data_IF_237922493934
#
_entry.id   IF_237922493934
#
_cell.length_a   1.000
_cell.length_b   1.000
_cell.length_c   1.000
_cell.angle_alpha   90.00
_cell.angle_beta   90.00
_cell.angle_gamma   90.00
#
_symmetry.space_group_name_H-M   'P 1'
#
loop_
_entity.id
_entity.type
_entity.pdbx_description
1 polymer ?
#
# COMPACT_ATOMS: atom_id res chain seq x y z
N UNK A 1 -5.26 -15.34 8.36
CA UNK A 1 -4.91 -15.83 9.96
C UNK A 1 -3.73 -17.45 9.77
N UNK A 2 -4.69 -18.05 8.98
CA UNK A 2 -4.20 -19.34 8.85
C UNK A 2 -3.37 -19.80 8.20
N UNK A 3 -3.19 -19.17 6.66
CA UNK A 3 -1.88 -19.11 5.79
C UNK A 3 -0.90 -18.33 6.58
N UNK A 4 -0.95 -18.07 7.58
CA UNK A 4 0.34 -17.18 8.57
C UNK A 4 1.24 -18.06 9.10
N UNK A 5 0.43 -18.69 9.54
CA UNK A 5 0.46 -20.12 10.55
C UNK A 5 1.32 -21.32 9.75
N UNK A 6 0.54 -21.33 8.35
CA UNK A 6 0.56 -22.67 7.76
C UNK A 6 2.09 -22.45 6.86
N UNK A 7 2.35 -20.99 6.91
CA UNK A 7 3.50 -20.40 6.44
C UNK A 7 5.09 -20.11 7.43
N UNK A 8 4.73 -20.39 8.17
CA UNK A 8 5.57 -20.53 9.41
C UNK A 8 6.37 -19.09 9.64
N UNK A 9 5.24 -17.69 9.58
CA UNK A 9 5.07 -16.38 9.65
C UNK A 9 5.14 -16.09 11.20
N UNK A 10 3.79 -16.56 11.72
CA UNK A 10 3.34 -17.07 13.05
C UNK A 10 3.82 -18.25 13.59
N UNK A 11 4.56 -18.44 14.50
CA UNK A 11 4.79 -19.46 15.48
C UNK A 11 4.45 -19.61 16.03
N UNK A 12 4.10 -21.36 15.91
CA UNK A 12 3.27 -22.05 17.17
C UNK A 12 4.33 -22.93 18.29
N UNK A 13 3.29 -23.00 19.18
CA UNK A 13 3.88 -24.00 20.36
C UNK A 13 4.03 -25.54 20.10
N UNK A 14 4.43 -26.22 20.82
CA UNK A 14 4.50 -27.47 21.19
C UNK A 14 3.05 -28.20 20.90
N UNK A 15 1.85 -27.52 21.37
CA UNK A 15 0.54 -27.90 21.39
C UNK A 15 -0.07 -27.64 19.91
N UNK A 16 0.78 -26.81 19.06
CA UNK A 16 0.05 -26.62 17.62
C UNK A 16 -0.31 -24.84 17.60
N UNK A 17 -0.53 -24.30 18.95
CA UNK A 17 -1.61 -23.32 18.86
C UNK A 17 -0.15 -21.91 18.31
N UNK A 18 -0.98 -20.81 17.76
CA UNK A 18 -0.07 -19.31 17.84
C UNK A 18 0.75 -18.98 19.09
N UNK A 19 1.41 -18.67 18.49
CA UNK A 19 2.24 -18.10 19.92
C UNK A 19 3.43 -16.70 19.68
N UNK A 20 3.51 -15.66 20.34
CA UNK A 20 4.15 -14.44 19.93
C UNK A 20 5.96 -14.67 20.19
N UNK A 21 6.27 -16.02 20.72
CA UNK A 21 7.40 -16.01 21.14
C UNK A 21 7.97 -16.84 19.61
N UNK A 22 8.82 -16.26 19.00
CA UNK A 22 9.59 -16.73 17.84
C UNK A 22 8.83 -16.07 16.39
N UNK A 23 7.81 -15.68 16.25
CA UNK A 23 6.96 -14.72 15.51
C UNK A 23 7.44 -13.28 15.16
N UNK A 24 7.78 -13.36 13.63
CA UNK A 24 8.34 -11.91 13.16
C UNK A 24 7.16 -11.43 12.80
N UNK A 25 5.90 -10.71 13.09
CA UNK A 25 4.96 -10.28 12.19
C UNK A 25 3.57 -9.97 13.61
N UNK A 26 3.35 -8.76 13.43
CA UNK A 26 2.58 -7.86 14.45
C UNK A 26 1.30 -7.80 13.32
N UNK A 27 0.30 -8.59 13.76
CA UNK A 27 -1.31 -7.91 13.10
C UNK A 27 -2.05 -7.16 14.17
N UNK A 28 -2.49 -6.24 12.98
CA UNK A 28 -3.52 -4.82 13.33
C UNK A 28 -4.22 -4.86 12.52
N UNK A 29 -5.64 -5.24 12.90
CA UNK A 29 -6.92 -5.15 12.71
C UNK A 29 -7.62 -3.97 13.02
N UNK A 30 -8.90 -3.52 11.78
CA UNK A 30 -9.42 -2.64 11.68
C UNK A 30 -10.42 -3.24 11.09
N UNK A 31 -11.38 -3.70 11.50
CA UNK A 31 -12.66 -4.58 10.48
C UNK A 31 -13.79 -3.89 9.75
N UNK A 32 -14.21 -4.02 8.66
CA UNK A 32 -15.62 -3.29 8.22
C UNK A 32 -16.37 -2.80 9.59
N UNK A 33 -17.05 -3.98 10.52
CA UNK A 33 -18.10 -3.57 10.88
C UNK A 33 -17.50 -2.72 12.24
N UNK A 34 -16.34 -2.48 12.48
CA UNK A 34 -15.68 -0.91 13.26
C UNK A 34 -16.16 0.28 13.15
N UNK A 35 -16.81 1.12 13.83
CA UNK A 35 -16.44 2.36 14.24
C UNK A 35 -15.96 2.77 12.91
N UNK A 36 -16.30 4.00 12.47
CA UNK A 36 -15.16 4.65 11.04
C UNK A 36 -14.20 5.21 12.39
N UNK A 37 -14.36 5.95 13.06
CA UNK A 37 -12.97 6.02 13.99
C UNK A 37 -12.19 5.55 14.49
N UNK A 38 -12.59 4.41 15.07
CA UNK A 38 -11.42 2.91 14.35
C UNK A 38 -11.05 2.58 13.68
N UNK A 39 -11.79 2.48 12.93
CA UNK A 39 -10.91 2.61 11.21
C UNK A 39 -9.73 3.21 10.78
N UNK A 40 -10.48 4.68 11.03
CA UNK A 40 -9.13 5.31 10.41
C UNK A 40 -7.85 5.64 11.00
N UNK A 41 -8.48 5.26 12.79
CA UNK A 41 -6.87 4.95 13.52
C UNK A 41 -6.27 3.64 13.57
N UNK A 42 -6.87 2.56 12.86
CA UNK A 42 -5.82 1.26 12.82
C UNK A 42 -4.87 1.44 11.27
N UNK A 43 -4.66 2.42 10.81
CA UNK A 43 -3.66 2.35 9.83
C UNK A 43 -2.25 3.07 10.79
N UNK A 44 -2.35 4.09 11.57
CA UNK A 44 -2.14 5.03 12.53
C UNK A 44 -1.45 4.33 13.36
N UNK A 45 -2.38 3.79 14.64
CA UNK A 45 -1.51 2.42 15.45
C UNK A 45 -0.82 1.41 14.49
N UNK A 46 -0.84 0.79 13.90
CA UNK A 46 0.20 0.03 12.75
C UNK A 46 1.36 0.60 12.30
N UNK A 47 1.34 1.37 11.88
CA UNK A 47 2.70 2.78 11.46
C UNK A 47 3.29 2.90 12.99
N UNK A 48 2.74 3.76 13.80
CA UNK A 48 3.17 3.58 15.48
C UNK A 48 4.07 2.40 15.52
N UNK A 49 3.67 0.78 15.57
CA UNK A 49 4.10 0.22 16.07
C UNK A 49 5.59 -0.18 15.13
N UNK A 50 5.20 0.12 13.77
CA UNK A 50 6.51 0.02 12.95
C UNK A 50 7.51 1.04 13.28
N UNK A 51 7.44 2.14 13.62
CA UNK A 51 7.76 3.12 13.89
C UNK A 51 8.88 2.60 14.91
N UNK A 52 8.11 2.37 16.33
CA UNK A 52 8.95 1.66 16.94
C UNK A 52 10.12 0.88 17.19
N UNK A 53 9.52 -0.02 16.09
CA UNK A 53 10.83 -1.47 15.85
C UNK A 53 11.82 -0.79 15.09
N UNK A 54 11.82 0.58 14.16
CA UNK A 54 12.66 0.91 13.43
C UNK A 54 13.44 1.91 13.93
N UNK A 55 12.74 2.69 15.08
CA UNK A 55 13.40 3.85 16.03
C UNK A 55 13.90 3.09 17.40
N UNK A 56 13.48 1.85 18.06
CA UNK A 56 14.11 1.69 18.91
C UNK A 56 14.47 0.36 19.00
N UNK A 57 14.34 0.01 18.24
CA UNK A 57 14.85 -1.78 18.51
C UNK A 57 15.85 -1.10 16.89
N UNK A 58 16.08 -0.44 16.52
CA UNK A 58 16.64 -0.28 14.92
C UNK A 58 16.42 -1.41 13.78
N UNK A 59 15.72 -1.60 13.38
CA UNK A 59 15.17 -2.91 12.92
C UNK A 59 14.69 -2.19 11.34
N UNK A 60 14.87 -2.43 10.35
CA UNK A 60 14.66 -2.71 9.11
C UNK A 60 13.02 -3.61 8.85
N UNK A 61 12.01 -2.40 8.89
CA UNK A 61 10.67 -3.29 8.83
C UNK A 61 9.80 -3.33 7.11
N UNK A 62 8.99 -4.14 7.01
CA UNK A 62 7.95 -4.24 6.13
C UNK A 62 6.86 -4.42 6.49
N UNK A 63 6.01 -3.37 5.96
CA UNK A 63 4.90 -2.91 6.30
C UNK A 63 4.01 -2.93 5.19
N UNK A 64 2.77 -3.68 5.57
CA UNK A 64 1.51 -4.09 4.66
C UNK A 64 0.43 -3.18 5.00
N UNK A 65 0.05 -3.23 3.95
CA UNK A 65 -1.67 -2.26 4.37
C UNK A 65 -2.75 -2.91 3.22
N UNK A 66 -3.36 -3.38 3.95
CA UNK A 66 -4.47 -4.15 3.17
C UNK A 66 -5.97 -3.55 3.90
N UNK A 67 -6.58 -2.15 2.52
CA UNK A 67 -5.82 -1.66 1.87
C UNK A 67 -5.74 -0.59 2.19
N UNK A 68 -5.26 0.36 2.04
CA UNK A 68 -5.28 2.55 2.10
C UNK A 68 -6.18 2.60 2.03
N UNK A 69 -6.91 2.16 0.47
CA UNK A 69 -8.23 2.94 0.53
C UNK A 69 -9.26 2.84 1.54
N UNK A 70 -9.89 1.55 2.57
CA UNK A 70 -10.33 2.11 3.80
C UNK A 70 -9.98 3.27 4.19
N UNK A 71 -8.77 3.44 5.08
CA UNK A 71 -8.09 4.55 5.84
C UNK A 71 -9.10 5.77 5.06
N UNK A 72 -9.16 6.16 3.48
CA UNK A 72 -9.67 7.49 3.26
C UNK A 72 -11.11 7.05 2.90
N UNK A 73 -12.06 6.34 2.72
CA UNK A 73 -13.28 5.71 3.40
C UNK A 73 -13.68 6.09 4.29
N UNK A 74 -12.73 5.84 5.66
CA UNK A 74 -13.12 5.96 7.39
C UNK A 74 -12.99 7.22 7.71
N UNK A 75 -12.16 7.92 6.86
CA UNK A 75 -11.99 9.12 6.81
C UNK A 75 -12.88 10.52 6.19
N UNK A 76 -13.53 9.78 5.23
CA UNK A 76 -14.66 10.36 4.99
C UNK A 76 -16.38 10.34 5.61
N UNK A 77 -16.19 9.10 6.16
CA UNK A 77 -17.37 8.74 7.35
C UNK A 77 -17.12 9.90 8.22
N UNK A 78 -15.88 9.68 8.90
CA UNK A 78 -15.58 10.97 9.84
C UNK A 78 -16.12 12.16 10.12
N UNK A 79 -15.28 12.62 8.29
CA UNK A 79 -15.89 14.02 8.31
C UNK A 79 -17.00 14.53 7.29
N UNK A 80 -17.98 13.65 7.07
CA UNK A 80 -19.36 13.59 7.22
C UNK A 80 -20.37 13.76 8.51
N UNK A 81 -19.84 12.91 9.16
CA UNK A 81 -19.99 13.06 10.57
C UNK A 81 -19.73 14.31 11.53
N UNK A 82 -19.24 14.65 11.37
CA UNK A 82 -18.76 16.89 11.73
C UNK A 82 -19.19 17.20 11.02
N UNK A 83 -20.38 16.81 9.76
CA UNK A 83 -20.81 18.27 9.19
C UNK A 83 -20.23 18.89 8.45
N UNK A 84 -18.93 18.13 7.94
CA UNK A 84 -18.10 19.36 7.03
C UNK A 84 -18.38 18.82 5.84
N UNK A 85 -18.33 20.21 4.60
CA UNK A 85 -18.83 20.32 3.35
C UNK A 85 -17.59 19.05 2.75
N UNK A 86 -18.23 18.32 2.00
CA UNK A 86 -17.47 17.80 1.28
C UNK A 86 -16.68 18.06 0.40
N UNK A 87 -15.63 17.99 -0.30
CA UNK A 87 -15.26 17.84 -1.40
C UNK A 87 -15.32 17.07 -2.77
N UNK A 88 -14.37 17.21 -3.89
CA UNK A 88 -14.85 15.89 -5.02
C UNK A 88 -15.08 14.69 -4.54
N UNK A 89 -16.13 14.44 -5.37
CA UNK A 89 -16.59 12.48 -5.22
C UNK A 89 -17.05 12.21 -3.29
N UNK A 90 -17.37 13.26 -2.86
CA UNK A 90 -17.52 13.15 -1.55
C UNK A 90 -16.28 12.57 -0.59
N UNK A 91 -15.04 12.81 -0.87
CA UNK A 91 -13.99 12.85 -0.34
C UNK A 91 -13.86 13.60 1.34
N UNK A 92 -13.02 13.51 1.64
CA UNK A 92 -13.03 14.69 3.20
C UNK A 92 -12.10 15.74 2.40
N UNK A 93 -12.12 17.12 2.98
CA UNK A 93 -11.54 18.45 2.32
C UNK A 93 -10.11 18.11 2.77
N UNK A 94 -9.94 17.22 4.13
CA UNK A 94 -8.06 16.88 4.27
C UNK A 94 -7.35 15.51 3.29
N UNK A 95 -8.44 15.11 2.31
CA UNK A 95 -7.84 13.99 2.17
C UNK A 95 -6.16 13.88 1.55
N UNK A 96 -5.64 15.10 1.00
CA UNK A 96 -4.46 15.54 0.90
C UNK A 96 -3.43 15.29 2.18
N UNK A 97 -3.91 16.14 2.99
CA UNK A 97 -3.15 15.84 3.93
C UNK A 97 -3.21 14.84 5.32
N UNK A 98 -4.60 14.33 4.95
CA UNK A 98 -4.46 13.36 5.81
C UNK A 98 -3.74 11.61 5.46
N UNK A 99 -3.77 11.35 3.95
CA UNK A 99 -2.66 10.82 3.43
C UNK A 99 -1.51 10.69 3.51
N UNK A 100 -0.90 12.93 3.56
CA UNK A 100 0.51 13.17 3.52
C UNK A 100 1.36 12.48 4.88
N UNK A 101 0.50 12.88 6.21
CA UNK A 101 0.55 12.12 7.11
C UNK A 101 1.06 11.30 7.52
N UNK A 102 0.13 10.67 6.96
CA UNK A 102 0.37 8.92 6.94
C UNK A 102 1.76 8.46 6.16
N UNK A 103 1.93 9.13 4.90
CA UNK A 103 2.95 8.27 4.13
C UNK A 103 4.31 8.34 3.80
N UNK A 104 4.34 10.46 4.62
CA UNK A 104 5.72 10.39 4.91
C UNK A 104 5.97 9.79 6.06
N UNK A 105 5.53 9.57 6.87
CA UNK A 105 5.99 9.00 8.06
C UNK A 105 6.92 7.25 8.20
N UNK A 106 6.37 6.66 6.80
CA UNK A 106 6.90 5.42 6.16
C UNK A 106 8.50 6.08 5.73
N UNK A 107 9.28 5.52 6.08
CA UNK A 107 10.77 6.72 5.86
C UNK A 107 11.78 5.87 6.16
N UNK A 108 12.94 5.91 5.57
CA UNK A 108 13.90 5.24 6.25
C UNK A 108 14.82 6.39 7.26
N UNK A 109 15.20 6.05 8.29
CA UNK A 109 16.08 6.73 9.34
C UNK A 109 17.25 6.06 9.27
N UNK A 110 18.39 6.67 10.46
CA UNK A 110 19.81 6.67 10.73
C UNK A 110 19.52 5.37 11.49
N UNK A 111 18.41 4.96 11.80
CA UNK A 111 18.31 3.69 12.91
C UNK A 111 18.24 2.03 12.24
N UNK A 112 16.82 2.67 11.43
CA UNK A 112 16.37 1.59 10.53
C UNK A 112 15.24 2.39 9.39
N UNK A 113 14.85 0.87 8.84
CA UNK A 113 13.80 1.71 7.77
C UNK A 113 12.42 0.94 7.46
N UNK A 114 11.66 1.94 6.96
CA UNK A 114 10.01 1.09 7.08
C UNK A 114 10.08 1.10 5.01
N UNK A 115 10.04 -0.36 4.65
CA UNK A 115 9.67 -0.18 3.46
C UNK A 115 7.87 -0.69 3.15
N UNK A 116 7.46 0.05 2.83
CA UNK A 116 6.14 -0.86 2.44
C UNK A 116 5.59 -0.86 1.36
N UNK A 117 4.30 -1.81 1.17
CA UNK A 117 3.60 -2.36 0.23
C UNK A 117 2.42 -2.71 0.48
N UNK A 118 1.62 -1.27 -0.54
CA UNK A 118 -0.01 -1.22 0.24
C UNK A 118 -0.35 -1.52 -1.48
N UNK A 119 -1.41 -2.29 -0.70
CA UNK A 119 -2.87 -2.58 -1.94
C UNK A 119 -4.08 -1.24 -1.85
N UNK A 120 -4.23 -1.04 -2.98
CA UNK A 120 -5.20 0.47 -3.38
C UNK A 120 -6.24 -0.28 -3.97
N UNK A 121 -7.18 -0.19 -3.19
CA UNK A 121 -8.39 -0.11 -4.24
C UNK A 121 -9.07 0.91 -5.36
N UNK A 122 -9.08 0.70 -6.34
CA UNK A 122 -9.56 1.55 -7.04
C UNK A 122 -10.84 1.36 -7.75
N UNK A 123 -11.76 2.73 -7.48
CA UNK A 123 -13.32 2.42 -7.58
C UNK A 123 -13.69 2.81 -9.14
N UNK A 124 -14.25 1.87 -9.71
CA UNK A 124 -14.53 1.65 -10.79
C UNK A 124 -13.80 1.95 -11.83
N UNK A 125 -12.26 1.20 -11.84
CA UNK A 125 -11.31 1.02 -12.35
C UNK A 125 -11.03 2.43 -13.06
N UNK A 126 -11.15 3.68 -12.02
CA UNK A 126 -10.86 4.77 -12.35
C UNK A 126 -9.63 5.44 -11.73
N UNK A 127 -8.33 5.39 -11.91
CA UNK A 127 -7.08 5.90 -11.20
C UNK A 127 -7.26 7.41 -11.24
N UNK A 128 -8.05 8.19 -11.92
CA UNK A 128 -8.30 9.35 -11.63
C UNK A 128 -9.17 9.94 -10.36
N UNK A 129 -9.75 8.85 -9.78
CA UNK A 129 -10.32 9.28 -8.74
C UNK A 129 -9.61 9.91 -7.33
N UNK A 130 -10.26 10.63 -6.50
CA UNK A 130 -9.22 11.86 -5.61
C UNK A 130 -8.10 10.49 -4.76
N UNK A 131 -8.93 9.24 -4.45
CA UNK A 131 -8.67 8.42 -3.27
C UNK A 131 -7.29 7.91 -4.38
N UNK A 132 -7.02 7.06 -4.78
CA UNK A 132 -6.00 6.38 -5.55
C UNK A 132 -5.01 7.55 -5.92
N UNK A 133 -5.31 8.61 -6.81
CA UNK A 133 -4.69 9.54 -7.16
C UNK A 133 -3.95 10.55 -6.32
N UNK A 134 -4.44 10.66 -5.03
CA UNK A 134 -3.48 11.13 -3.82
C UNK A 134 -2.73 10.05 -3.45
N UNK A 135 -3.61 8.74 -3.32
CA UNK A 135 -2.34 7.99 -2.69
C UNK A 135 -0.85 7.72 -3.51
N UNK A 136 -1.40 7.32 -5.20
CA UNK A 136 -0.06 7.22 -6.04
C UNK A 136 0.89 8.48 -5.62
N UNK A 137 0.57 9.42 -5.44
CA UNK A 137 1.48 10.45 -5.31
C UNK A 137 2.87 10.11 -3.98
N UNK A 138 3.11 9.71 -3.57
CA UNK A 138 3.50 9.06 -2.18
C UNK A 138 4.40 7.76 -2.68
N UNK A 139 4.04 7.16 -4.14
CA UNK A 139 4.43 5.79 -3.92
C UNK A 139 6.00 5.82 -4.52
N UNK A 140 6.55 5.30 -4.51
CA UNK A 140 7.80 4.91 -5.38
C UNK A 140 8.20 4.21 -6.46
N UNK A 141 7.20 3.08 -6.10
CA UNK A 141 6.53 2.47 -7.66
C UNK A 141 5.32 1.98 -7.87
N UNK A 142 4.55 1.79 -8.61
CA UNK A 142 3.40 1.25 -8.67
C UNK A 142 2.84 0.25 -9.44
N UNK A 143 2.20 -1.13 -9.06
CA UNK A 143 2.08 -2.06 -9.88
C UNK A 143 0.66 -2.08 -10.29
N UNK A 144 0.47 -1.70 -11.91
CA UNK A 144 -1.44 -1.42 -12.12
C UNK A 144 -1.85 -2.76 -12.30
N UNK A 145 -2.99 -3.31 -11.99
CA UNK A 145 -3.62 -4.72 -12.56
C UNK A 145 -5.05 -4.31 -13.81
N UNK A 146 -4.57 -4.40 -14.89
CA UNK A 146 -5.67 -4.27 -15.32
C UNK A 146 -6.67 -5.51 -16.14
N UNK A 147 -8.13 -5.14 -15.77
CA UNK A 147 -8.92 -6.11 -15.98
C UNK A 147 -8.88 -7.08 -17.39
N UNK A 148 -8.82 -6.27 -18.11
CA UNK A 148 -8.70 -6.75 -19.88
C UNK A 148 -7.35 -7.59 -20.19
N UNK A 149 -6.42 -7.56 -19.83
CA UNK A 149 -5.19 -8.40 -19.49
C UNK A 149 -5.60 -9.46 -18.54
N UNK A 150 -6.20 -9.52 -17.90
CA UNK A 150 -7.00 -10.76 -16.87
C UNK A 150 -8.06 -11.41 -17.64
N UNK A 151 -8.72 -10.69 -18.26
CA UNK A 151 -9.81 -11.24 -19.68
C UNK A 151 -9.05 -12.73 -20.54
N UNK A 152 -7.66 -12.03 -21.31
CA UNK A 152 -6.90 -12.86 -22.31
C UNK A 152 -6.01 -13.93 -21.46
N UNK A 153 -6.42 -14.08 -20.27
CA UNK A 153 -6.13 -15.39 -19.80
C UNK A 153 -3.88 -15.33 -19.27
N UNK A 154 -3.93 -13.48 -19.38
CA UNK A 154 -2.49 -13.43 -19.11
C UNK A 154 -2.39 -13.35 -17.49
N UNK A 155 -1.22 -14.00 -16.93
CA UNK A 155 -1.41 -13.74 -14.66
C UNK A 155 -0.10 -13.40 -14.91
N UNK A 156 0.65 -12.77 -14.12
CA UNK A 156 -0.36 -11.83 -13.50
C UNK A 156 -0.73 -10.69 -14.29
N UNK A 157 -1.74 -9.91 -14.50
CA UNK A 157 -2.43 -9.16 -15.09
C UNK A 157 -1.91 -7.73 -14.94
N UNK A 158 -0.50 -7.67 -14.74
CA UNK A 158 -0.03 -6.28 -14.58
C UNK A 158 0.46 -5.66 -15.74
N UNK A 159 -0.12 -4.33 -16.21
CA UNK A 159 -0.23 -3.02 -16.92
C UNK A 159 1.12 -2.78 -17.44
N UNK A 160 2.07 -3.35 -17.73
CA UNK A 160 3.30 -2.70 -18.08
C UNK A 160 3.52 -1.15 -18.64
N UNK A 161 2.45 -0.67 -19.38
CA UNK A 161 2.36 0.74 -19.88
C UNK A 161 1.86 1.93 -18.12
N UNK A 162 1.03 0.96 -17.67
CA UNK A 162 0.33 1.94 -16.46
C UNK A 162 1.10 1.58 -15.31
N UNK A 163 2.28 0.91 -15.18
CA UNK A 163 2.86 0.68 -14.09
C UNK A 163 3.92 1.46 -14.13
N UNK A 164 4.25 2.01 -13.21
CA UNK A 164 5.63 2.64 -12.88
C UNK A 164 6.77 2.24 -11.74
N UNK A 165 8.18 2.77 -12.11
CA UNK A 165 8.65 2.96 -10.78
C UNK A 165 9.94 4.11 -10.94
N UNK A 166 9.95 4.74 -9.56
CA UNK A 166 11.41 5.89 -9.39
C UNK A 166 12.77 5.37 -9.69
N UNK A 167 12.70 3.99 -9.19
CA UNK A 167 14.11 3.19 -9.29
C UNK A 167 14.41 2.59 -10.91
N UNK A 168 13.60 2.63 -11.75
CA UNK A 168 13.70 2.26 -13.11
C UNK A 168 14.81 3.51 -13.80
N UNK A 169 16.41 3.84 -13.46
CA UNK A 169 16.86 4.72 -13.77
C UNK A 169 18.49 4.00 -13.73
N UNK A 170 19.17 4.04 -14.94
CA UNK A 170 20.00 3.52 -15.35
C UNK A 170 21.43 3.14 -14.30
N UNK A 171 21.64 4.93 -13.61
CA UNK A 171 22.32 4.10 -12.32
C UNK A 171 22.40 3.61 -10.72
N UNK A 172 20.65 2.93 -10.87
CA UNK A 172 20.28 2.48 -10.37
C UNK A 172 20.17 0.63 -10.61
N UNK A 173 19.73 0.62 -12.05
CA UNK A 173 19.16 -0.99 -12.18
C UNK A 173 20.45 -1.06 -13.69
N UNK A 174 21.05 -0.51 -13.88
CA UNK A 174 22.12 -0.17 -14.79
C UNK A 174 21.54 0.06 -16.09
N UNK A 175 22.08 0.21 -17.04
CA UNK A 175 21.97 0.73 -18.50
C UNK A 175 20.89 -0.42 -19.35
N UNK A 176 21.72 -1.61 -19.59
CA UNK A 176 21.20 -2.98 -19.97
C UNK A 176 20.19 -2.95 -19.31
N UNK A 177 19.52 -3.48 -18.31
CA UNK A 177 18.25 -3.18 -17.86
C UNK A 177 17.37 -2.18 -18.16
N UNK A 178 17.46 -1.30 -18.51
CA UNK A 178 17.10 0.26 -18.20
C UNK A 178 16.34 0.28 -19.68
N UNK A 179 17.34 -0.01 -20.66
CA UNK A 179 17.20 0.43 -21.94
C UNK A 179 15.85 -0.84 -22.91
N UNK A 180 16.52 -2.12 -22.09
CA UNK A 180 15.44 -3.35 -22.45
C UNK A 180 14.31 -3.01 -21.58
N UNK A 181 14.02 -2.39 -20.86
CA UNK A 181 12.83 -2.15 -20.67
C UNK A 181 11.96 -0.95 -21.20
N UNK A 182 13.09 0.30 -21.48
CA UNK A 182 12.60 1.22 -22.20
C UNK A 182 11.81 0.92 -23.68
N UNK A 183 12.59 -0.30 -24.41
CA UNK A 183 12.55 -0.46 -25.78
C UNK A 183 10.71 -1.66 -25.70
N UNK A 184 10.69 -2.18 -24.28
CA UNK A 184 9.77 -3.34 -24.29
C UNK A 184 8.82 -2.48 -24.14
N UNK A 185 8.68 -1.27 -23.52
CA UNK A 185 7.71 -0.27 -23.40
C UNK A 185 6.89 0.77 -24.54
N UNK A 186 8.27 0.78 -25.42
CA UNK A 186 7.52 1.52 -26.67
C UNK A 186 7.40 0.42 -27.30
N UNK A 187 7.70 -0.48 -27.73
CA UNK A 187 7.02 -1.46 -28.53
C UNK A 187 5.48 -2.29 -28.55
N UNK A 188 5.30 -2.06 -26.57
CA UNK A 188 4.09 -2.17 -26.50
C UNK A 188 3.22 -1.06 -26.61
N UNK A 189 3.28 0.50 -26.69
CA UNK A 189 2.95 1.34 -26.75
C UNK A 189 2.72 1.84 -28.26
N UNK A 190 3.67 1.08 -29.49
CA UNK A 190 3.34 0.94 -30.79
C UNK A 190 2.12 0.21 -31.25
N UNK A 191 1.88 -0.89 -30.16
CA UNK A 191 1.14 -1.86 -30.35
C UNK A 191 -0.26 -1.22 -30.32
N UNK A 192 -0.26 -1.03 -29.17
CA UNK A 192 -1.44 -0.35 -28.30
C UNK A 192 -2.37 0.56 -29.61
N UNK A 193 -1.47 1.65 -30.34
CA UNK A 193 -1.65 2.71 -30.65
C UNK A 193 -2.29 2.38 -32.00
#
# INVERSE_FOLDING_TARGET
>A
YHEFLDAGVIAKDAEGNATSEGSKVALVFGQMNEPPGARARVALSGLTMAEYFRDEEGQDVLFFVDNIFRFTQAGSEVSALLGRIPSAVGYQPTLATDMGNLQERITSTNKGSITSVQAIYVPADDLTDPAPATSFAHLDATTTLNRAISELGIYPAVDPLDSTSRVLEPRVVGEEHYETARKVQETLQKYKS
#
